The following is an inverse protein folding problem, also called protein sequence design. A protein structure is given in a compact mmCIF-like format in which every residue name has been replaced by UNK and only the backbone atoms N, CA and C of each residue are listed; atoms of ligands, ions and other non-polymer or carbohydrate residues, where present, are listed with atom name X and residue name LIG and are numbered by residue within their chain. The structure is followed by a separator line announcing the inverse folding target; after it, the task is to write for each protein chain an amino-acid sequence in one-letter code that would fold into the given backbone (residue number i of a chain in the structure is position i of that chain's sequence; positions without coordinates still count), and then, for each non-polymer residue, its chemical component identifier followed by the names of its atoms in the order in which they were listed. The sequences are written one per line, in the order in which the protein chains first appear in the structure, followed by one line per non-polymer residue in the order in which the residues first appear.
data_IF_389897897914
#
_entry.id   IF_389897897914
#
_cell.length_a   1.000
_cell.length_b   1.000
_cell.length_c   1.000
_cell.angle_alpha   90.00
_cell.angle_beta   90.00
_cell.angle_gamma   90.00
#
_symmetry.space_group_name_H-M   'P 1'
#
loop_
_entity.id
_entity.type
_entity.pdbx_description
1 polymer ?
#
# COMPACT_ATOMS: atom_id res chain seq x y z
N UNK A 1 -31.25 -1.05 31.86
CA UNK A 1 -30.90 -2.75 31.27
C UNK A 1 -29.40 -2.48 31.29
N UNK A 2 -28.47 -2.44 32.53
CA UNK A 2 -27.82 -3.52 32.68
C UNK A 2 -26.90 -4.23 32.17
N UNK A 3 -25.73 -3.69 31.81
CA UNK A 3 -24.24 -4.19 31.92
C UNK A 3 -24.40 -5.26 30.56
N UNK A 4 -23.45 -6.05 29.81
CA UNK A 4 -21.72 -6.41 30.28
C UNK A 4 -20.78 -5.94 29.76
N UNK A 5 -19.62 -6.19 30.16
CA UNK A 5 -18.37 -5.57 29.20
C UNK A 5 -17.58 -7.26 28.99
N UNK A 6 -17.03 -6.99 28.05
CA UNK A 6 -15.59 -8.55 28.11
C UNK A 6 -14.96 -8.13 26.85
N UNK A 7 -13.54 -7.72 27.95
CA UNK A 7 -12.25 -7.49 27.10
C UNK A 7 -11.97 -9.09 27.31
N UNK A 8 -11.13 -8.93 25.74
CA UNK A 8 -10.35 -10.42 25.79
C UNK A 8 -8.71 -9.91 24.90
N UNK A 9 -7.41 -10.15 25.47
CA UNK A 9 -6.46 -9.97 25.37
C UNK A 9 -5.60 -11.38 25.43
N UNK A 10 -4.13 -11.25 24.71
CA UNK A 10 -3.01 -12.08 24.64
C UNK A 10 -3.53 -13.24 23.74
N UNK A 11 -2.49 -13.62 22.97
CA UNK A 11 -0.71 -13.89 23.46
C UNK A 11 0.19 -13.12 22.20
N UNK A 12 1.38 -12.61 22.16
CA UNK A 12 2.37 -12.90 21.28
C UNK A 12 3.59 -14.15 22.19
N UNK A 13 3.51 -14.60 20.61
CA UNK A 13 4.56 -15.84 21.02
C UNK A 13 6.10 -15.18 19.89
N UNK A 14 6.46 -14.85 21.04
CA UNK A 14 8.51 -14.92 20.60
C UNK A 14 9.00 -16.43 20.39
N UNK A 15 9.57 -16.89 19.89
CA UNK A 15 10.47 -17.66 19.57
C UNK A 15 11.96 -17.28 19.35
N UNK A 16 12.98 -17.78 19.80
CA UNK A 16 14.49 -17.36 20.32
C UNK A 16 15.03 -18.75 19.86
N UNK A 17 15.96 -18.37 18.82
CA UNK A 17 17.19 -19.59 18.45
C UNK A 17 17.74 -19.26 17.44
N UNK A 18 19.20 -18.95 17.56
CA UNK A 18 20.38 -19.45 18.20
C UNK A 18 21.31 -20.16 16.89
N UNK A 19 22.26 -20.17 16.34
CA UNK A 19 24.01 -21.05 16.15
C UNK A 19 24.48 -20.07 15.56
N UNK A 20 25.60 -19.29 16.32
CA UNK A 20 27.05 -20.13 16.43
C UNK A 20 27.26 -20.64 15.08
N UNK A 21 28.66 -20.04 14.46
CA UNK A 21 29.23 -20.66 13.67
C UNK A 21 30.56 -20.21 13.43
N UNK A 22 31.00 -20.62 14.30
CA UNK A 22 32.91 -20.55 14.60
C UNK A 22 33.34 -21.41 13.18
N UNK A 23 34.34 -20.56 13.10
CA UNK A 23 35.22 -21.33 11.57
C UNK A 23 36.43 -20.46 11.04
N UNK A 24 37.58 -20.12 11.66
CA UNK A 24 38.51 -21.11 11.39
C UNK A 24 39.73 -20.40 10.55
N UNK A 25 40.41 -19.73 11.13
CA UNK A 25 41.61 -19.20 10.54
C UNK A 25 42.65 -20.14 9.69
N UNK A 26 43.06 -20.39 8.88
CA UNK A 26 44.60 -20.16 9.07
C UNK A 26 45.03 -19.12 7.48
N UNK A 27 46.06 -18.25 7.71
CA UNK A 27 46.42 -17.26 6.54
C UNK A 27 47.28 -18.54 5.51
N UNK A 28 47.33 -18.26 4.40
CA UNK A 28 48.28 -18.31 3.01
C UNK A 28 48.49 -16.87 2.24
N UNK A 29 49.09 -16.62 2.66
CA UNK A 29 50.42 -15.85 1.95
C UNK A 29 50.37 -15.90 0.43
N UNK A 30 49.76 -15.40 -0.60
CA UNK A 30 50.78 -14.74 -1.35
C UNK A 30 50.15 -14.39 -2.61
N UNK A 31 50.82 -13.32 -3.22
CA UNK A 31 50.47 -13.00 -4.36
C UNK A 31 49.78 -11.66 -5.32
N UNK A 32 49.78 -10.63 -4.91
CA UNK A 32 49.65 -9.16 -5.86
C UNK A 32 49.05 -9.83 -6.90
N UNK A 33 48.05 -9.22 -6.67
CA UNK A 33 47.22 -8.25 -8.00
C UNK A 33 46.52 -7.24 -7.77
N UNK A 34 46.91 -5.91 -7.88
CA UNK A 34 46.13 -4.73 -7.72
C UNK A 34 45.17 -4.71 -8.27
N UNK A 35 43.91 -4.24 -8.35
CA UNK A 35 43.12 -3.51 -8.90
C UNK A 35 42.38 -2.45 -8.01
N UNK A 36 42.03 -1.22 -8.99
CA UNK A 36 41.71 0.11 -8.38
C UNK A 36 40.37 -0.26 -7.73
N UNK A 37 40.19 0.21 -6.24
CA UNK A 37 38.91 0.41 -5.90
C UNK A 37 37.69 0.46 -6.38
N UNK A 38 37.24 0.24 -7.26
CA UNK A 38 36.09 0.31 -7.64
C UNK A 38 35.31 0.13 -5.71
N UNK A 39 34.25 1.23 -5.44
CA UNK A 39 33.60 1.69 -4.26
C UNK A 39 32.54 0.01 -4.98
N UNK A 40 32.13 -0.86 -4.33
CA UNK A 40 31.44 -1.96 -4.68
C UNK A 40 29.94 -0.71 -4.17
N UNK A 41 29.64 0.05 -5.15
CA UNK A 41 28.43 0.81 -4.91
C UNK A 41 27.12 -0.12 -4.14
N UNK A 42 26.91 0.81 -2.79
CA UNK A 42 25.58 -0.34 -2.20
C UNK A 42 24.71 -0.21 -3.57
N UNK A 43 24.02 -1.63 -3.82
CA UNK A 43 22.90 -1.48 -4.17
C UNK A 43 22.06 -0.90 -3.77
N UNK A 44 21.17 0.18 -4.60
CA UNK A 44 20.35 1.00 -4.10
C UNK A 44 19.41 -0.08 -3.65
N UNK A 45 19.21 -0.87 -2.69
CA UNK A 45 18.13 -1.01 -1.68
C UNK A 45 17.33 -0.76 -2.16
N UNK A 46 16.09 -0.78 -3.39
CA UNK A 46 14.92 -0.07 -3.66
C UNK A 46 13.17 -0.58 -2.53
N UNK A 47 13.93 -0.21 -1.13
CA UNK A 47 12.96 -0.45 -0.52
C UNK A 47 12.80 1.48 0.55
N UNK A 48 12.29 1.91 -1.16
CA UNK A 48 11.78 2.76 -0.79
C UNK A 48 10.42 3.10 -0.48
N UNK A 49 10.02 2.78 0.87
CA UNK A 49 8.51 2.56 1.45
C UNK A 49 7.81 3.42 1.53
N UNK A 50 7.15 3.40 0.31
CA UNK A 50 6.31 5.26 0.72
C UNK A 50 5.79 5.25 1.57
N UNK A 51 5.51 6.95 1.58
CA UNK A 51 4.97 7.07 2.64
C UNK A 51 3.73 7.33 2.78
N UNK A 52 3.16 7.42 4.50
CA UNK A 52 1.71 7.53 4.64
C UNK A 52 0.70 8.45 3.69
N UNK A 53 0.98 9.63 3.33
CA UNK A 53 0.98 10.89 2.54
C UNK A 53 0.52 9.85 1.41
N UNK A 54 1.91 9.35 0.56
CA UNK A 54 1.58 9.35 -0.65
C UNK A 54 0.69 8.13 -0.87
N UNK A 55 0.36 7.23 -0.01
CA UNK A 55 -0.23 5.82 -0.27
C UNK A 55 -1.75 6.48 0.32
N UNK A 56 -2.05 7.80 1.30
CA UNK A 56 -3.00 8.40 0.91
C UNK A 56 -3.40 8.86 -0.49
N UNK A 57 -2.38 9.45 -1.07
CA UNK A 57 -2.85 10.20 -2.16
C UNK A 57 -3.45 9.12 -3.30
N UNK A 58 -2.74 7.62 -3.16
CA UNK A 58 -2.57 6.58 -4.58
C UNK A 58 -4.35 5.94 -3.95
N UNK A 59 -4.76 5.80 -2.69
CA UNK A 59 -6.04 5.67 -2.62
C UNK A 59 -6.98 6.74 -3.39
N UNK A 60 -6.84 8.26 -2.87
CA UNK A 60 -7.61 8.91 -3.20
C UNK A 60 -7.83 9.03 -4.56
N UNK A 61 -6.79 9.18 -5.53
CA UNK A 61 -6.56 9.58 -6.82
C UNK A 61 -7.52 8.11 -7.39
N UNK A 62 -7.28 6.75 -7.21
CA UNK A 62 -7.36 5.57 -7.47
C UNK A 62 -8.93 5.69 -7.56
N UNK A 63 -9.54 5.25 -6.43
CA UNK A 63 -11.59 5.63 -6.42
C UNK A 63 -11.99 6.79 -6.95
N UNK A 64 -10.95 7.83 -7.24
CA UNK A 64 -12.08 8.60 -7.63
C UNK A 64 -11.75 8.62 -9.55
N UNK A 65 -10.81 8.20 -9.74
CA UNK A 65 -10.17 7.58 -11.26
C UNK A 65 -11.75 6.57 -11.60
N UNK A 66 -11.14 5.74 -10.54
CA UNK A 66 -12.02 4.54 -11.11
C UNK A 66 -13.90 4.89 -10.80
N UNK A 67 -14.08 5.52 -9.69
CA UNK A 67 -15.86 5.84 -9.58
C UNK A 67 -16.07 6.72 -10.60
N UNK A 68 -15.20 7.87 -11.45
CA UNK A 68 -15.26 8.28 -12.51
C UNK A 68 -15.51 7.72 -13.87
N UNK A 69 -14.65 6.66 -13.95
CA UNK A 69 -14.67 5.56 -15.28
C UNK A 69 -15.78 4.57 -15.27
N UNK A 70 -16.84 4.76 -14.09
CA UNK A 70 -17.77 3.62 -13.90
C UNK A 70 -18.93 4.88 -14.15
N UNK A 71 -19.18 5.75 -14.10
CA UNK A 71 -19.63 6.89 -13.22
C UNK A 71 -20.26 7.78 -15.01
N UNK A 72 -19.24 7.60 -15.90
CA UNK A 72 -19.13 8.65 -17.28
C UNK A 72 -19.52 7.79 -18.36
N UNK A 73 -19.66 6.15 -18.26
CA UNK A 73 -19.91 5.18 -19.15
C UNK A 73 -21.72 4.85 -19.29
N UNK A 74 -22.56 5.15 -20.49
CA UNK A 74 -23.77 4.79 -20.80
C UNK A 74 -23.20 3.21 -21.18
N UNK A 75 -24.36 2.48 -19.98
CA UNK A 75 -23.98 0.83 -20.50
C UNK A 75 -25.22 0.31 -20.66
N UNK A 76 -25.33 -0.27 -22.51
CA UNK A 76 -26.52 -1.16 -22.67
C UNK A 76 -26.86 -2.16 -22.40
N UNK A 77 -25.92 -2.78 -21.49
CA UNK A 77 -25.80 -4.18 -21.28
C UNK A 77 -26.13 -4.42 -19.75
N UNK A 78 -26.71 -3.95 -19.19
CA UNK A 78 -27.28 -4.32 -17.95
C UNK A 78 -26.04 -5.60 -16.95
N UNK A 79 -25.70 -6.27 -17.78
CA UNK A 79 -24.57 -7.41 -17.09
C UNK A 79 -23.13 -6.36 -17.13
N UNK A 80 -22.90 -5.73 -17.78
CA UNK A 80 -21.42 -4.95 -18.22
C UNK A 80 -22.14 -3.84 -16.92
N UNK A 81 -22.72 -3.19 -16.77
CA UNK A 81 -23.07 -2.41 -16.05
C UNK A 81 -22.62 -3.20 -14.14
N UNK A 82 -23.49 -4.00 -13.64
CA UNK A 82 -23.32 -4.76 -12.81
C UNK A 82 -21.48 -4.97 -12.56
N UNK A 83 -20.86 -5.78 -13.38
CA UNK A 83 -20.03 -5.94 -13.35
C UNK A 83 -18.75 -4.77 -13.16
N UNK A 84 -18.94 -3.61 -13.95
CA UNK A 84 -18.27 -2.64 -13.42
C UNK A 84 -18.60 -2.08 -11.65
N UNK A 85 -19.97 -1.86 -11.41
CA UNK A 85 -19.95 -1.67 -10.02
C UNK A 85 -19.58 -2.71 -9.13
N UNK A 86 -19.32 -3.75 -9.47
CA UNK A 86 -19.12 -4.86 -8.57
C UNK A 86 -17.76 -4.72 -8.81
N UNK A 87 -16.66 -4.14 -9.53
CA UNK A 87 -15.45 -4.29 -9.66
C UNK A 87 -14.79 -3.26 -8.63
N UNK A 88 -13.45 -3.78 -8.16
CA UNK A 88 -12.62 -2.93 -6.98
C UNK A 88 -11.34 -2.48 -8.34
N UNK A 89 -10.96 -1.25 -7.58
CA UNK A 89 -9.44 -0.64 -8.01
C UNK A 89 -8.33 -1.27 -7.51
N UNK A 90 -7.54 -1.36 -8.45
CA UNK A 90 -6.28 -1.93 -7.80
C UNK A 90 -5.28 -0.69 -7.52
N UNK A 91 -5.15 -0.87 -6.21
CA UNK A 91 -4.35 -0.21 -5.78
C UNK A 91 -3.18 -0.08 -5.74
N UNK A 92 -2.33 0.05 -6.31
CA UNK A 92 -0.99 0.30 -6.54
C UNK A 92 0.33 0.25 -5.09
N UNK A 93 0.48 -0.59 -4.38
CA UNK A 93 1.60 -0.21 -3.36
C UNK A 93 0.72 -0.42 -2.24
N UNK A 94 -0.67 -0.64 -1.98
CA UNK A 94 -1.56 -0.70 -0.59
C UNK A 94 -1.68 -2.13 -0.62
N UNK A 95 -1.60 -2.71 0.63
CA UNK A 95 -2.42 -3.69 1.04
C UNK A 95 -4.03 -3.54 1.03
N UNK A 96 -4.59 -5.07 1.14
CA UNK A 96 -5.88 -4.93 1.22
C UNK A 96 -6.28 -4.02 2.56
N UNK A 97 -5.69 -4.80 3.98
CA UNK A 97 -5.55 -4.12 4.81
C UNK A 97 -5.54 -2.52 4.89
N UNK A 98 -4.79 -1.58 4.33
CA UNK A 98 -4.33 -0.37 4.12
C UNK A 98 -5.75 0.06 3.44
N UNK A 99 -6.43 -0.66 2.27
CA UNK A 99 -7.48 -0.08 1.88
C UNK A 99 -9.00 0.03 2.66
N UNK A 100 -8.65 -1.36 3.15
CA UNK A 100 -9.90 -1.25 4.32
C UNK A 100 -10.10 -0.38 5.44
N UNK A 101 -8.75 -0.05 5.85
CA UNK A 101 -8.57 1.21 6.88
C UNK A 101 -9.31 2.70 6.15
N UNK A 102 -8.30 2.97 4.81
CA UNK A 102 -9.19 3.77 4.31
C UNK A 102 -10.41 4.36 4.01
N UNK A 103 -11.30 2.80 3.59
CA UNK A 103 -12.74 2.61 3.53
C UNK A 103 -13.32 3.04 4.41
N UNK A 104 -12.97 2.54 5.62
CA UNK A 104 -13.24 2.88 7.25
C UNK A 104 -13.36 4.33 7.51
N UNK A 105 -12.07 5.09 7.16
CA UNK A 105 -11.79 6.46 7.16
C UNK A 105 -12.95 7.49 6.78
N UNK A 106 -13.06 6.92 4.99
CA UNK A 106 -14.59 7.75 4.32
C UNK A 106 -15.61 7.94 5.40
N UNK A 107 -15.93 6.93 6.64
CA UNK A 107 -17.34 7.08 7.36
C UNK A 107 -16.94 7.49 8.46
N UNK A 108 -15.63 7.53 9.28
CA UNK A 108 -15.64 8.17 10.21
C UNK A 108 -14.75 9.82 10.29
N UNK A 109 -14.09 9.86 8.83
CA UNK A 109 -12.92 11.03 9.07
C UNK A 109 -13.67 12.12 8.00
N UNK A 110 -14.64 13.12 8.29
CA UNK A 110 -15.13 13.92 7.79
C UNK A 110 -14.54 14.84 6.30
N UNK A 111 -13.08 15.16 7.50
CA UNK A 111 -11.89 15.64 6.34
C UNK A 111 -11.62 15.13 5.06
N UNK A 112 -11.23 13.64 5.59
CA UNK A 112 -10.64 12.70 4.38
C UNK A 112 -12.15 12.24 3.61
N UNK A 113 -13.13 12.03 3.94
CA UNK A 113 -14.19 11.92 2.76
C UNK A 113 -14.17 13.48 1.78
N UNK A 114 -14.32 14.28 2.33
CA UNK A 114 -14.21 15.91 2.08
C UNK A 114 -13.32 15.67 0.67
N UNK A 115 -11.76 15.42 1.06
CA UNK A 115 -11.25 15.30 0.34
C UNK A 115 -11.47 14.04 -1.16
N UNK A 116 -11.90 13.04 -1.00
CA UNK A 116 -12.05 12.40 -1.71
C UNK A 116 -13.42 12.94 -2.46
N UNK A 117 -14.53 13.30 -2.23
CA UNK A 117 -15.38 14.23 -2.78
C UNK A 117 -14.47 15.55 -4.08
N UNK A 118 -13.85 16.37 -3.24
CA UNK A 118 -13.15 17.12 -4.34
C UNK A 118 -12.39 16.64 -5.29
N UNK A 119 -11.85 15.75 -5.19
CA UNK A 119 -10.77 14.69 -6.23
C UNK A 119 -11.65 14.04 -7.21
N UNK A 120 -12.96 13.08 -6.58
CA UNK A 120 -13.51 13.27 -7.62
C UNK A 120 -14.49 14.23 -8.06
N UNK A 121 -14.57 15.21 -8.00
CA UNK A 121 -15.10 16.62 -8.95
C UNK A 121 -14.23 16.60 -9.52
N UNK A 122 -12.95 17.22 -9.44
CA UNK A 122 -11.65 17.37 -10.17
C UNK A 122 -11.51 16.13 -11.37
N UNK A 123 -11.42 15.49 -10.88
CA UNK A 123 -11.26 13.44 -11.75
C UNK A 123 -12.22 13.90 -12.81
N UNK A 124 -13.80 13.87 -12.11
CA UNK A 124 -15.04 14.15 -13.38
C UNK A 124 -15.21 15.29 -14.14
N UNK A 125 -15.02 16.29 -13.37
CA UNK A 125 -15.20 18.02 -13.85
C UNK A 125 -13.85 18.49 -15.11
N UNK A 126 -13.22 17.64 -15.34
CA UNK A 126 -12.71 18.05 -16.38
C UNK A 126 -12.50 17.01 -17.29
N UNK A 127 -13.55 15.86 -17.49
CA UNK A 127 -13.96 15.52 -18.61
C UNK A 127 -15.06 16.23 -19.16
N UNK A 128 -14.16 17.37 -20.38
CA UNK A 128 -14.69 18.59 -20.62
C UNK A 128 -14.86 17.73 -21.79
N UNK A 129 -16.76 18.24 -22.42
CA UNK A 129 -17.86 18.93 -23.16
C UNK A 129 -17.13 18.19 -24.51
#
# INVERSE_FOLDING_TARGET
MIRSRTLLALAALAVTAGLAGCGDEPANTRAKIAAPSVATGASPSASASLTPERLETIYVDTTAAHLCAVQSRVYTDPGAMADAYASKPIYAGLTDVQVEQYQQRIISDHEFASRLTQQIQQTCGTATK
#
